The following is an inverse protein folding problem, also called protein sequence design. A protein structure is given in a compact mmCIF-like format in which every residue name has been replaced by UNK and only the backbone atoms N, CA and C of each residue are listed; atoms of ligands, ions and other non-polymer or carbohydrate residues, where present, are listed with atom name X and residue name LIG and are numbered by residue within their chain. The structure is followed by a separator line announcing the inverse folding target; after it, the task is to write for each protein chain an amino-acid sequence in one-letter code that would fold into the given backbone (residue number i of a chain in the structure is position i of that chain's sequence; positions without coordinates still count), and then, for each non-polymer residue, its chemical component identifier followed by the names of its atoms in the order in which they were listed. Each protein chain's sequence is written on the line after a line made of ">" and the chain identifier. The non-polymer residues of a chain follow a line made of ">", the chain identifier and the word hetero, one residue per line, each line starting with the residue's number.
data_IF_495844664496
#
_entry.id   IF_495844664496
#
_cell.length_a   1.000
_cell.length_b   1.000
_cell.length_c   1.000
_cell.angle_alpha   90.00
_cell.angle_beta   90.00
_cell.angle_gamma   90.00
#
_symmetry.space_group_name_H-M   'P 1'
#
loop_
_entity.id
_entity.type
_entity.pdbx_description
1 polymer ?
#
# COMPACT_ATOMS: atom_id res chain seq x y z
N UNK A 1 20.99 -89.12 -36.92
CA UNK A 1 20.39 -88.35 -36.87
C UNK A 1 21.23 -87.21 -35.65
N UNK A 2 21.09 -86.20 -35.83
CA UNK A 2 21.24 -85.13 -35.08
C UNK A 2 20.51 -84.88 -33.84
N UNK A 3 20.48 -84.31 -32.73
CA UNK A 3 21.64 -83.09 -31.81
C UNK A 3 20.98 -82.95 -30.47
N UNK A 4 21.92 -82.61 -29.54
CA UNK A 4 21.62 -81.49 -28.51
C UNK A 4 22.36 -81.05 -28.40
N UNK A 5 22.90 -79.38 -28.52
CA UNK A 5 23.88 -78.61 -27.58
C UNK A 5 22.60 -77.47 -27.69
N UNK A 6 22.73 -77.00 -26.25
CA UNK A 6 21.92 -75.82 -25.78
C UNK A 6 23.03 -74.63 -25.65
N UNK A 7 22.00 -73.60 -26.91
CA UNK A 7 22.26 -72.52 -25.83
C UNK A 7 23.09 -71.95 -24.52
N UNK A 8 23.53 -70.66 -25.04
CA UNK A 8 23.77 -69.71 -24.19
C UNK A 8 23.84 -68.46 -24.95
N UNK A 9 23.89 -67.38 -24.33
CA UNK A 9 23.80 -65.84 -25.32
C UNK A 9 22.35 -65.55 -25.41
N UNK A 10 21.35 -65.11 -24.91
CA UNK A 10 20.21 -64.68 -25.06
C UNK A 10 19.90 -64.06 -23.71
N UNK A 11 20.31 -63.51 -22.53
CA UNK A 11 19.85 -63.15 -21.32
C UNK A 11 20.78 -61.67 -20.93
N UNK A 12 21.29 -61.09 -21.49
CA UNK A 12 22.33 -59.59 -21.27
C UNK A 12 21.55 -58.42 -22.60
N UNK A 13 20.58 -58.61 -22.88
CA UNK A 13 20.05 -57.73 -23.50
C UNK A 13 18.54 -56.58 -23.74
N UNK A 14 18.02 -56.92 -22.29
CA UNK A 14 16.78 -56.54 -22.00
C UNK A 14 16.62 -55.59 -20.77
N UNK A 15 17.58 -55.28 -19.68
CA UNK A 15 17.76 -54.59 -18.38
C UNK A 15 17.73 -53.04 -18.61
N UNK A 16 18.51 -52.88 -19.78
CA UNK A 16 19.06 -51.40 -19.88
C UNK A 16 17.62 -50.78 -20.35
N UNK A 17 16.81 -50.77 -20.94
CA UNK A 17 15.63 -49.66 -21.83
C UNK A 17 14.64 -49.33 -20.67
N UNK A 18 14.54 -49.56 -19.93
CA UNK A 18 13.24 -49.55 -19.07
C UNK A 18 13.73 -48.22 -18.19
N UNK A 19 15.22 -47.91 -17.57
CA UNK A 19 15.46 -46.89 -16.49
C UNK A 19 15.72 -45.59 -16.81
N UNK A 20 15.96 -45.51 -18.74
CA UNK A 20 15.78 -44.53 -19.27
C UNK A 20 14.78 -43.58 -18.92
N UNK A 21 13.30 -44.43 -19.46
CA UNK A 21 11.92 -43.60 -19.48
C UNK A 21 11.37 -43.05 -18.20
N UNK A 22 11.65 -43.69 -16.90
CA UNK A 22 11.44 -43.25 -15.96
C UNK A 22 11.51 -41.89 -15.21
N UNK A 23 13.09 -41.42 -15.70
CA UNK A 23 14.19 -40.46 -15.47
C UNK A 23 13.28 -39.50 -16.04
N UNK A 24 13.02 -39.06 -17.06
CA UNK A 24 12.51 -38.40 -17.95
C UNK A 24 10.94 -37.63 -17.38
N UNK A 25 10.49 -38.44 -16.85
CA UNK A 25 9.13 -37.94 -16.82
C UNK A 25 8.70 -37.53 -15.01
N UNK A 26 9.38 -37.69 -14.44
CA UNK A 26 9.46 -37.28 -12.78
C UNK A 26 10.77 -35.79 -13.11
N UNK A 27 11.64 -35.80 -13.91
CA UNK A 27 12.43 -34.74 -13.99
C UNK A 27 11.43 -33.73 -14.31
N UNK A 28 10.87 -34.28 -16.08
CA UNK A 28 9.97 -33.28 -16.64
C UNK A 28 8.64 -32.78 -15.47
N UNK A 29 8.53 -33.65 -14.72
CA UNK A 29 7.09 -33.13 -13.86
C UNK A 29 7.79 -32.07 -12.54
N UNK A 30 8.96 -32.73 -12.43
CA UNK A 30 9.54 -31.72 -11.43
C UNK A 30 9.76 -30.07 -12.06
N UNK A 31 10.44 -29.80 -13.00
CA UNK A 31 10.40 -28.84 -14.00
C UNK A 31 9.17 -27.87 -14.03
N UNK A 32 7.98 -28.92 -14.79
CA UNK A 32 6.94 -28.05 -14.88
C UNK A 32 6.51 -28.02 -13.12
N UNK A 33 6.31 -28.40 -12.37
CA UNK A 33 5.55 -27.87 -11.52
C UNK A 33 6.53 -26.90 -10.40
N UNK A 34 8.03 -27.08 -10.68
CA UNK A 34 8.35 -25.74 -10.16
C UNK A 34 8.51 -24.38 -11.04
N UNK A 35 8.28 -24.81 -12.83
CA UNK A 35 7.91 -23.84 -13.78
C UNK A 35 6.66 -22.97 -13.06
N UNK A 36 5.73 -23.58 -12.26
CA UNK A 36 4.26 -22.92 -11.93
C UNK A 36 4.18 -21.97 -10.31
N UNK A 37 4.95 -23.03 -9.81
CA UNK A 37 5.22 -22.49 -8.23
C UNK A 37 6.35 -21.18 -8.28
N UNK A 38 7.34 -21.10 -9.50
CA UNK A 38 7.95 -19.58 -8.84
C UNK A 38 7.33 -18.31 -9.80
N UNK A 39 6.25 -18.62 -10.64
CA UNK A 39 5.68 -17.45 -11.18
C UNK A 39 4.83 -16.96 -10.41
N UNK A 40 3.93 -18.51 -9.74
CA UNK A 40 2.83 -18.02 -8.40
C UNK A 40 3.56 -17.39 -7.17
N UNK A 41 4.62 -17.98 -7.17
CA UNK A 41 4.82 -17.25 -5.94
C UNK A 41 5.76 -15.47 -5.99
N UNK A 42 6.06 -15.49 -7.08
CA UNK A 42 6.55 -13.77 -7.14
C UNK A 42 5.01 -12.67 -7.77
N UNK A 43 4.03 -13.72 -8.49
CA UNK A 43 2.70 -13.20 -8.37
C UNK A 43 2.09 -12.92 -6.77
N UNK A 44 2.17 -13.67 -6.22
CA UNK A 44 1.80 -13.73 -4.60
C UNK A 44 2.50 -12.64 -3.34
N UNK A 45 3.84 -12.81 -4.38
CA UNK A 45 5.06 -11.73 -3.49
C UNK A 45 4.51 -10.23 -4.17
N UNK A 46 4.09 -10.04 -5.23
CA UNK A 46 3.84 -8.40 -6.06
C UNK A 46 2.15 -7.85 -5.26
N UNK A 47 1.07 -8.92 -4.55
CA UNK A 47 0.11 -8.93 -4.29
C UNK A 47 0.20 -8.42 -3.12
N UNK A 48 1.42 -8.83 -2.04
CA UNK A 48 1.56 -8.29 -0.76
C UNK A 48 2.84 -6.99 -0.84
N UNK A 49 2.64 -6.44 -1.89
CA UNK A 49 3.62 -5.45 -1.58
C UNK A 49 3.48 -4.24 -2.46
N UNK A 50 1.65 -4.35 -2.82
CA UNK A 50 0.68 -2.95 -3.57
C UNK A 50 -0.12 -2.63 -2.59
N UNK A 51 -0.18 -3.20 -1.35
CA UNK A 51 -1.02 -2.49 -0.53
C UNK A 51 -0.63 -0.75 0.57
N UNK A 52 -0.96 -0.18 0.24
CA UNK A 52 -0.69 1.46 0.71
C UNK A 52 -0.96 1.09 2.19
N UNK A 53 0.09 1.49 2.88
CA UNK A 53 -0.44 1.05 4.74
C UNK A 53 -0.84 2.32 5.00
N UNK A 54 -0.23 3.16 4.57
CA UNK A 54 -1.53 4.40 5.30
C UNK A 54 -2.31 5.09 4.41
N UNK A 55 -3.59 5.38 4.27
CA UNK A 55 -4.16 6.13 3.70
C UNK A 55 -5.20 7.36 3.92
N UNK A 56 -4.92 8.88 3.46
CA UNK A 56 -5.78 9.63 4.57
C UNK A 56 -6.58 10.39 3.62
N UNK A 57 -8.02 10.34 3.76
CA UNK A 57 -9.49 10.97 2.80
C UNK A 57 -10.28 11.85 3.46
N UNK A 58 -11.29 12.12 2.95
CA UNK A 58 -12.16 12.85 3.77
C UNK A 58 -12.06 13.92 4.05
N UNK A 59 -10.96 14.67 4.04
CA UNK A 59 -10.63 16.03 4.72
C UNK A 59 -11.55 17.32 4.49
N UNK A 60 -11.79 17.76 5.18
CA UNK A 60 -13.16 19.22 5.49
C UNK A 60 -12.90 20.05 6.18
N UNK A 61 -13.22 21.00 6.62
CA UNK A 61 -13.17 21.81 7.87
C UNK A 61 -14.71 22.46 7.71
N UNK A 62 -15.11 22.34 9.04
CA UNK A 62 -16.40 23.42 9.21
C UNK A 62 -16.08 24.48 10.37
N UNK A 63 -16.95 26.13 9.90
CA UNK A 63 -16.59 27.08 10.24
C UNK A 63 -14.96 27.82 10.63
N UNK A 64 -13.79 27.51 9.77
CA UNK A 64 -12.79 28.16 9.62
C UNK A 64 -12.98 29.80 9.51
N UNK A 65 -12.58 30.44 10.47
CA UNK A 65 -12.35 32.18 10.91
C UNK A 65 -12.74 32.73 9.30
N UNK A 66 -13.81 33.52 9.51
CA UNK A 66 -13.98 34.80 8.90
C UNK A 66 -14.29 36.14 9.13
N UNK A 67 -13.57 37.22 9.44
CA UNK A 67 -13.92 38.42 9.77
C UNK A 67 -14.07 39.46 8.95
N UNK A 68 -13.80 40.78 9.10
CA UNK A 68 -14.10 42.11 8.59
C UNK A 68 -12.73 42.21 7.85
N UNK A 69 -11.53 41.25 7.57
CA UNK A 69 -10.26 41.39 6.84
C UNK A 69 -10.45 40.54 6.03
N UNK A 70 -11.34 39.44 6.09
CA UNK A 70 -11.37 38.22 4.89
C UNK A 70 -12.75 36.62 5.14
N UNK A 71 -12.39 35.84 3.82
CA UNK A 71 -12.90 35.00 4.39
C UNK A 71 -11.55 33.98 4.19
N UNK A 72 -11.30 32.99 4.72
CA UNK A 72 -10.00 31.81 4.87
C UNK A 72 -9.89 31.33 3.68
N UNK A 73 -8.44 31.32 3.12
CA UNK A 73 -8.34 30.47 2.10
C UNK A 73 -7.64 29.58 2.37
N UNK A 74 -8.03 28.33 2.88
CA UNK A 74 -7.89 27.06 3.70
C UNK A 74 -7.21 26.12 2.85
N UNK A 75 -6.27 25.05 3.40
CA UNK A 75 -5.66 24.43 2.80
C UNK A 75 -5.08 23.10 4.40
N UNK A 76 -4.60 21.94 3.75
CA UNK A 76 -4.26 21.44 4.52
C UNK A 76 -2.80 21.17 4.12
N UNK A 77 -1.60 20.85 5.26
CA UNK A 77 -0.32 20.39 5.20
C UNK A 77 -0.16 19.04 5.62
N UNK A 78 -0.25 17.82 5.38
CA UNK A 78 0.15 16.54 5.57
C UNK A 78 1.44 15.84 6.01
N UNK A 79 1.59 15.42 7.51
CA UNK A 79 2.65 14.86 8.14
C UNK A 79 2.48 13.42 8.40
N UNK A 80 3.10 12.69 8.46
CA UNK A 80 3.46 10.85 9.26
C UNK A 80 4.93 11.07 9.53
N UNK A 81 5.15 11.28 11.02
CA UNK A 81 6.32 11.52 11.68
C UNK A 81 6.78 13.27 10.97
N UNK A 82 8.11 12.77 11.02
CA UNK A 82 8.77 13.67 10.45
C UNK A 82 8.77 13.89 8.76
N UNK A 83 8.07 13.05 8.30
CA UNK A 83 7.66 12.95 6.84
C UNK A 83 6.93 13.79 6.22
N UNK A 84 6.70 14.96 5.20
CA UNK A 84 5.72 15.71 4.34
C UNK A 84 5.38 14.51 3.59
N UNK A 85 3.41 14.45 3.45
CA UNK A 85 3.18 13.38 2.25
C UNK A 85 2.70 14.85 1.62
N UNK A 86 2.56 15.96 1.52
CA UNK A 86 2.55 17.18 0.37
C UNK A 86 1.30 18.09 0.97
N UNK A 87 0.33 18.81 0.20
CA UNK A 87 -0.73 19.83 0.44
C UNK A 87 -1.49 19.25 0.03
N UNK A 88 -2.98 19.46 0.41
CA UNK A 88 -4.53 19.93 -0.44
C UNK A 88 -4.01 21.47 -1.52
N UNK A 89 -5.23 21.43 -2.54
CA UNK A 89 -5.42 22.47 -3.15
C UNK A 89 -5.81 23.43 -2.24
N UNK A 90 -5.47 24.66 -2.33
CA UNK A 90 -6.19 25.94 -1.65
C UNK A 90 -7.58 26.32 -2.14
N UNK A 91 -8.79 25.92 -0.98
CA UNK A 91 -10.00 26.40 -1.04
C UNK A 91 -10.08 27.95 -1.10
N UNK A 92 -10.36 28.98 -1.83
CA UNK A 92 -11.01 30.42 -1.89
C UNK A 92 -11.65 30.75 -1.33
N UNK A 93 -12.18 31.61 0.17
CA UNK A 93 -12.83 32.06 0.71
C UNK A 93 -14.04 31.50 1.38
N UNK A 94 -13.61 30.40 1.35
CA UNK A 94 -14.64 28.96 2.03
C UNK A 94 -14.58 28.50 3.56
N UNK A 95 -15.43 29.01 4.09
CA UNK A 95 -15.38 28.65 5.60
C UNK A 95 -15.31 27.10 6.31
N UNK A 96 -15.94 26.44 4.90
CA UNK A 96 -16.79 25.03 5.22
C UNK A 96 -15.86 23.87 4.03
N UNK A 97 -14.59 24.23 3.50
CA UNK A 97 -14.06 23.77 2.15
C UNK A 97 -14.00 21.65 2.44
N UNK A 98 -13.82 21.36 1.21
CA UNK A 98 -14.00 19.98 1.39
C UNK A 98 -12.35 19.86 -0.11
N UNK A 99 -11.73 19.19 0.69
CA UNK A 99 -10.76 19.00 -0.07
C UNK A 99 -11.04 17.30 -0.80
N UNK A 100 -10.45 17.04 -2.32
CA UNK A 100 -11.09 15.86 -2.84
C UNK A 100 -9.68 14.86 -2.88
N UNK A 101 -8.38 15.80 -2.31
CA UNK A 101 -7.35 15.00 -1.80
C UNK A 101 -6.71 13.59 -1.26
N UNK A 102 -6.52 12.59 -1.95
CA UNK A 102 -6.34 11.56 -1.02
C UNK A 102 -4.62 11.21 -0.58
N UNK A 103 -4.01 11.21 0.22
CA UNK A 103 -2.76 10.77 1.01
C UNK A 103 -2.58 9.68 1.09
N UNK A 104 -1.12 9.20 0.44
CA UNK A 104 -0.73 7.26 0.57
C UNK A 104 0.15 7.49 0.98
N UNK A 105 1.29 6.42 1.72
CA UNK A 105 1.88 6.73 2.49
C UNK A 105 2.29 4.99 3.24
N UNK A 106 3.38 4.49 1.80
CA UNK A 106 3.50 2.56 2.03
C UNK A 106 4.29 2.36 2.96
N UNK A 107 4.90 3.42 4.09
CA UNK A 107 5.83 3.00 5.34
C UNK A 107 5.20 3.31 6.26
N UNK A 108 4.18 3.63 6.19
CA UNK A 108 3.54 3.99 7.52
C UNK A 108 3.41 2.91 8.49
N UNK A 109 4.12 2.50 9.80
CA UNK A 109 4.08 1.91 10.73
C UNK A 109 2.31 2.16 12.02
N UNK A 110 2.27 1.31 12.34
CA UNK A 110 1.55 1.49 13.79
C UNK A 110 1.98 2.63 14.59
N UNK A 111 1.67 3.37 15.24
CA UNK A 111 1.61 4.49 16.46
C UNK A 111 2.68 5.57 15.60
N UNK A 112 2.44 5.99 14.56
CA UNK A 112 3.71 6.92 13.56
C UNK A 112 2.57 8.22 14.36
N UNK A 113 3.04 9.08 14.56
CA UNK A 113 1.98 10.01 14.27
C UNK A 113 1.50 10.95 13.14
N UNK A 114 0.39 11.25 12.66
CA UNK A 114 -0.27 11.88 11.24
C UNK A 114 -0.34 13.28 11.89
N UNK A 115 0.47 13.95 11.38
CA UNK A 115 0.28 15.45 11.81
C UNK A 115 -0.54 16.09 10.66
N UNK A 116 -1.68 17.23 10.79
CA UNK A 116 -2.25 17.62 9.87
C UNK A 116 -1.94 19.29 10.08
N UNK A 117 -1.68 20.01 9.91
CA UNK A 117 -1.99 21.78 9.76
C UNK A 117 -3.04 22.09 8.67
N UNK A 118 -3.45 22.65 9.54
CA UNK A 118 -4.51 23.34 8.84
C UNK A 118 -3.95 24.90 8.72
N UNK A 119 -4.27 25.83 7.23
CA UNK A 119 -3.33 27.23 7.01
C UNK A 119 -4.16 27.62 6.28
N UNK A 120 -4.12 29.04 6.69
CA UNK A 120 -4.95 30.54 5.61
C UNK A 120 -3.86 30.91 4.57
N UNK A 121 -4.06 30.56 3.04
CA UNK A 121 -3.12 31.71 2.10
C UNK A 121 -3.12 32.80 2.11
N UNK A 122 -2.21 33.08 2.18
CA UNK A 122 -1.99 34.86 2.32
C UNK A 122 -0.91 35.00 1.03
N UNK A 123 -1.13 36.35 0.69
CA UNK A 123 0.13 36.78 -0.61
C UNK A 123 1.84 36.68 0.03
N UNK A 124 2.06 37.05 1.40
CA UNK A 124 3.30 36.92 2.03
C UNK A 124 3.54 35.67 2.84
N UNK A 125 2.83 35.83 3.99
CA UNK A 125 3.06 34.18 4.35
C UNK A 125 1.36 33.31 5.17
N UNK A 126 1.48 32.64 4.96
CA UNK A 126 0.11 32.02 5.16
C UNK A 126 0.40 31.72 6.89
N UNK A 127 -1.01 31.66 7.11
CA UNK A 127 -1.40 31.76 8.72
C UNK A 127 -1.64 30.63 9.27
N UNK A 128 -1.27 29.68 10.17
CA UNK A 128 -1.73 28.64 10.98
C UNK A 128 -2.82 28.07 11.98
N UNK A 129 -3.94 28.09 11.59
CA UNK A 129 -5.18 27.79 11.69
C UNK A 129 -5.12 26.90 13.00
N UNK A 130 -4.53 25.80 12.92
CA UNK A 130 -4.42 24.72 14.07
C UNK A 130 -3.52 23.58 13.62
N UNK A 131 -3.32 22.62 14.37
CA UNK A 131 -2.16 21.50 14.59
C UNK A 131 -3.24 19.90 15.06
N UNK A 132 -3.69 19.21 13.86
CA UNK A 132 -3.98 18.10 14.66
C UNK A 132 -3.17 17.03 14.60
N UNK A 133 -2.46 16.33 15.67
CA UNK A 133 -1.75 15.16 16.08
C UNK A 133 -2.60 13.96 16.04
N UNK A 134 -2.44 13.07 15.93
CA UNK A 134 -2.44 11.41 16.37
C UNK A 134 -1.35 10.78 16.25
N UNK A 135 -1.27 9.35 17.01
CA UNK A 135 -0.95 7.97 16.67
C UNK A 135 -2.07 7.20 16.06
N UNK A 136 -1.57 7.11 14.73
CA UNK A 136 -2.70 6.39 13.75
C UNK A 136 -2.15 4.53 14.19
N UNK A 137 -3.35 3.79 14.19
CA UNK A 137 -3.42 2.83 14.17
C UNK A 137 -4.44 1.73 13.14
N UNK A 138 -3.87 0.53 13.54
CA UNK A 138 -4.50 -0.45 12.43
C UNK A 138 -5.71 -0.44 12.18
N UNK A 139 -6.51 -0.52 11.05
CA UNK A 139 -7.81 -0.40 10.72
C UNK A 139 -8.65 1.29 10.05
N UNK A 140 -9.43 1.60 10.11
CA UNK A 140 -10.05 2.67 9.68
C UNK A 140 -10.86 3.48 10.68
N UNK A 141 -10.52 4.81 11.12
CA UNK A 141 -11.12 5.84 11.47
C UNK A 141 -12.01 6.71 10.99
N UNK A 142 -12.86 7.68 11.61
CA UNK A 142 -13.15 8.82 11.54
C UNK A 142 -12.45 9.49 12.45
N UNK A 143 -12.58 10.92 12.66
CA UNK A 143 -11.60 11.83 13.66
C UNK A 143 -12.10 13.10 13.08
N UNK A 144 -12.71 13.81 14.39
CA UNK A 144 -12.63 15.28 14.33
C UNK A 144 -11.74 16.01 15.02
N UNK A 145 -10.87 16.86 14.84
CA UNK A 145 -9.85 17.99 15.56
C UNK A 145 -10.06 19.36 15.48
N UNK A 146 -10.67 20.20 16.76
CA UNK A 146 -10.47 21.61 16.81
C UNK A 146 -9.27 22.41 16.36
N UNK A 147 -10.00 23.59 15.86
CA UNK A 147 -8.70 23.99 15.56
C UNK A 147 -8.03 25.53 16.26
N UNK A 148 -7.29 25.84 16.77
CA UNK A 148 -6.63 26.56 17.72
C UNK A 148 -7.32 28.23 17.55
N UNK A 149 -7.30 28.34 16.38
CA UNK A 149 -7.30 29.88 15.23
C UNK A 149 -9.34 29.57 15.06
N UNK A 150 -10.23 28.36 15.64
CA UNK A 150 -11.55 28.20 15.42
C UNK A 150 -11.71 27.55 13.99
N UNK A 151 -12.95 26.58 14.43
CA UNK A 151 -13.75 25.85 13.12
C UNK A 151 -13.20 24.33 13.65
N UNK A 152 -13.29 23.26 12.96
CA UNK A 152 -13.03 21.94 13.03
C UNK A 152 -12.76 21.18 11.83
N UNK A 153 -11.74 20.38 12.00
CA UNK A 153 -10.79 19.69 10.58
C UNK A 153 -11.58 18.60 11.39
N UNK A 154 -12.09 17.82 10.30
CA UNK A 154 -12.75 16.49 9.75
C UNK A 154 -11.99 15.21 9.25
N UNK A 155 -11.58 14.76 9.65
CA UNK A 155 -11.03 13.40 8.51
C UNK A 155 -10.90 12.08 8.43
N UNK A 156 -11.04 11.30 7.81
CA UNK A 156 -10.44 9.91 7.91
C UNK A 156 -9.18 9.20 7.50
N UNK A 157 -8.69 8.06 8.01
CA UNK A 157 -7.60 7.19 7.16
C UNK A 157 -7.99 5.92 7.75
N UNK A 158 -7.12 5.14 6.74
CA UNK A 158 -6.58 3.74 6.96
C UNK A 158 -5.44 3.41 7.02
N UNK A 159 -5.34 2.61 7.81
CA UNK A 159 -4.15 2.18 8.14
C UNK A 159 -3.98 0.51 7.97
N UNK A 160 -3.50 -0.09 6.58
CA UNK A 160 -3.93 -1.26 6.55
C UNK A 160 -2.49 -2.83 7.08
#
# INVERSE_FOLDING_TARGET
>A
MLSRRENSLAACREKSRWIGEKKDIKTTVSYQVMAFRLPLLLVLCSLTVAQSQLQLFNLRATGLPSDLLGITDGYVKVFCDSISLGKTSIRHNEVNPWWEEVFAYFKAQENNVLRLEVHDSDLVFDDLLGVCERQIKLGTYEHDCILNEGGTLHYAYTLG
#
